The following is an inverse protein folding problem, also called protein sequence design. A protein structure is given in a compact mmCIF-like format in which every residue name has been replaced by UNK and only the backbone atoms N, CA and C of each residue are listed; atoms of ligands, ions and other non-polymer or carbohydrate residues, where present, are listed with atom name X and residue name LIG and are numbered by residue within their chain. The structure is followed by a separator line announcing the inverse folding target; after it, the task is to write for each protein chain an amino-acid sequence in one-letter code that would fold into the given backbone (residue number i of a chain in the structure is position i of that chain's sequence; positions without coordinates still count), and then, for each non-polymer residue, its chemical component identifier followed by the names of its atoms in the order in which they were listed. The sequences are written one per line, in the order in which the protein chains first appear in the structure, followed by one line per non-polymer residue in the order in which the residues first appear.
data_IF_526565675714
#
_entry.id   IF_526565675714
#
_cell.length_a   1.000
_cell.length_b   1.000
_cell.length_c   1.000
_cell.angle_alpha   90.00
_cell.angle_beta   90.00
_cell.angle_gamma   90.00
#
_symmetry.space_group_name_H-M   'P 1'
#
loop_
_entity.id
_entity.type
_entity.pdbx_description
1 polymer ?
#
# COMPACT_ATOMS: atom_id res chain seq x y z
N UNK A 1 -40.65 -18.95 24.02
CA UNK A 1 -40.05 -19.60 23.83
C UNK A 1 -38.95 -19.32 22.74
N UNK A 2 -38.28 -18.71 22.66
CA UNK A 2 -37.08 -18.30 21.34
C UNK A 2 -35.72 -19.21 21.55
N UNK A 3 -35.61 -19.88 21.07
CA UNK A 3 -34.46 -20.58 21.12
C UNK A 3 -33.36 -19.79 20.05
N UNK A 4 -32.58 -19.34 20.86
CA UNK A 4 -30.98 -18.54 20.94
C UNK A 4 -29.85 -19.66 19.55
N UNK A 5 -29.50 -19.50 18.59
CA UNK A 5 -28.92 -20.10 18.18
C UNK A 5 -27.63 -19.28 18.03
N UNK A 6 -26.81 -19.38 19.34
CA UNK A 6 -25.22 -18.84 19.27
C UNK A 6 -24.68 -19.17 18.20
N UNK A 7 -23.51 -18.69 17.26
CA UNK A 7 -23.22 -18.35 16.34
C UNK A 7 -21.84 -19.02 17.28
N UNK A 8 -21.05 -19.57 16.33
CA UNK A 8 -19.87 -20.24 16.52
C UNK A 8 -18.25 -19.21 16.71
N UNK A 9 -18.47 -19.64 18.15
CA UNK A 9 -17.20 -18.12 18.41
C UNK A 9 -16.00 -18.87 17.76
N UNK A 10 -15.42 -18.46 16.84
CA UNK A 10 -13.98 -18.51 16.99
C UNK A 10 -13.19 -18.70 17.75
N UNK A 11 -12.58 -20.15 18.00
CA UNK A 11 -11.84 -20.71 18.81
C UNK A 11 -10.69 -19.46 18.71
N UNK A 12 -11.02 -18.32 19.15
CA UNK A 12 -9.30 -17.93 19.97
C UNK A 12 -8.22 -18.89 21.04
N UNK A 13 -7.78 -18.77 20.50
CA UNK A 13 -6.78 -19.65 21.40
C UNK A 13 -6.43 -19.02 22.46
N UNK A 14 -7.22 -19.00 23.82
CA UNK A 14 -6.87 -17.99 24.97
C UNK A 14 -5.46 -18.58 25.13
N UNK A 15 -4.53 -18.16 24.98
CA UNK A 15 -3.26 -18.08 26.07
C UNK A 15 -2.95 -17.87 27.15
N UNK A 16 -2.49 -18.97 27.84
CA UNK A 16 -2.64 -18.46 29.42
C UNK A 16 -1.44 -17.18 29.98
N UNK A 17 -0.49 -17.23 28.79
CA UNK A 17 0.70 -16.23 29.40
C UNK A 17 0.66 -14.74 28.44
N UNK A 18 -0.43 -14.53 29.19
CA UNK A 18 -0.81 -12.88 28.68
C UNK A 18 -0.17 -12.05 29.39
N UNK A 19 0.80 -12.18 29.90
CA UNK A 19 1.17 -11.24 30.95
C UNK A 19 2.84 -11.07 30.21
N UNK A 20 3.28 -12.42 29.42
CA UNK A 20 4.54 -12.43 29.74
C UNK A 20 4.84 -11.81 27.99
N UNK A 21 3.63 -13.06 27.44
CA UNK A 21 3.67 -11.91 25.74
C UNK A 21 3.14 -10.15 25.83
N UNK A 22 2.15 -9.74 26.86
CA UNK A 22 2.62 -8.44 26.73
C UNK A 22 3.78 -7.91 27.04
N UNK A 23 4.44 -7.99 28.01
CA UNK A 23 6.48 -7.88 28.18
C UNK A 23 7.22 -7.92 27.01
N UNK A 24 6.81 -8.91 26.19
CA UNK A 24 7.61 -9.08 24.89
C UNK A 24 6.93 -7.98 23.97
N UNK A 25 5.81 -8.35 23.55
CA UNK A 25 5.10 -6.79 23.15
C UNK A 25 5.70 -5.15 22.97
N UNK A 26 6.29 -5.29 24.48
CA UNK A 26 6.01 -4.72 25.40
C UNK A 26 7.97 -3.79 24.46
N UNK A 27 8.65 -4.67 24.57
CA UNK A 27 9.60 -5.00 23.81
C UNK A 27 10.11 -4.59 22.55
N UNK A 28 9.25 -5.38 22.17
CA UNK A 28 9.26 -5.06 20.24
C UNK A 28 8.93 -3.69 20.31
N UNK A 29 8.00 -3.48 20.28
CA UNK A 29 7.64 -2.07 19.89
C UNK A 29 8.37 -0.92 20.38
N UNK A 30 9.26 -1.23 21.26
CA UNK A 30 9.80 -0.24 22.25
C UNK A 30 11.00 1.02 20.75
N UNK A 31 11.06 2.29 21.18
CA UNK A 31 11.67 2.54 20.03
C UNK A 31 13.45 2.31 20.41
N UNK A 32 13.47 1.99 21.57
CA UNK A 32 14.95 1.45 22.36
C UNK A 32 15.19 0.12 21.28
N UNK A 33 14.45 -0.97 21.25
CA UNK A 33 14.64 -2.23 20.41
C UNK A 33 15.06 -2.00 19.47
N UNK A 34 14.19 -0.97 18.91
CA UNK A 34 14.59 -0.64 16.99
C UNK A 34 15.53 0.09 16.88
N UNK A 35 16.09 1.17 17.26
CA UNK A 35 17.22 1.51 17.55
C UNK A 35 18.47 0.10 17.67
N UNK A 36 18.53 -0.18 18.46
CA UNK A 36 19.67 -1.52 19.22
C UNK A 36 19.70 -2.53 17.60
N UNK A 37 18.68 -2.83 16.69
CA UNK A 37 18.56 -3.52 15.62
C UNK A 37 18.48 -2.94 14.37
N UNK A 38 18.50 -1.73 14.13
CA UNK A 38 19.02 -0.94 13.28
C UNK A 38 20.77 -0.65 13.97
N UNK A 39 20.98 -0.37 14.52
CA UNK A 39 22.55 -0.50 15.06
C UNK A 39 23.08 -2.09 14.71
N UNK A 40 22.57 -3.01 14.85
CA UNK A 40 22.95 -4.56 14.66
C UNK A 40 23.21 -4.74 13.11
N UNK A 41 22.21 -3.93 12.25
CA UNK A 41 22.15 -4.06 10.93
C UNK A 41 23.45 -3.29 10.78
N UNK A 42 23.33 -2.28 10.93
CA UNK A 42 24.84 -1.55 10.40
C UNK A 42 25.88 -1.54 10.19
N UNK A 43 26.03 -2.29 11.88
CA UNK A 43 27.39 -2.18 12.15
C UNK A 43 28.19 -4.17 11.32
N UNK A 44 26.81 -4.76 10.84
CA UNK A 44 26.77 -5.49 10.30
C UNK A 44 27.54 -5.51 8.67
N UNK A 45 26.69 -4.72 8.09
CA UNK A 45 26.66 -4.27 6.82
C UNK A 45 28.46 -3.61 6.89
N UNK A 46 28.63 -2.54 8.36
CA UNK A 46 30.33 -2.52 7.97
C UNK A 46 31.14 -3.45 8.28
N UNK A 47 30.71 -4.46 9.25
CA UNK A 47 31.50 -5.67 9.12
C UNK A 47 31.64 -6.14 7.63
N UNK A 48 30.32 -6.15 6.92
CA UNK A 48 30.65 -6.64 5.53
C UNK A 48 31.67 -5.74 4.28
N UNK A 49 31.79 -4.31 4.60
CA UNK A 49 32.29 -3.99 4.21
C UNK A 49 33.74 -4.45 4.36
N UNK A 50 34.30 -4.51 5.31
CA UNK A 50 35.70 -4.68 5.72
C UNK A 50 35.81 -6.30 5.38
N UNK A 51 35.16 -7.20 5.10
CA UNK A 51 35.46 -8.82 4.92
C UNK A 51 35.57 -8.27 3.57
N UNK A 52 35.72 -7.35 2.66
CA UNK A 52 35.68 -7.37 1.04
C UNK A 52 37.27 -6.79 0.93
N UNK A 53 38.12 -6.54 1.66
CA UNK A 53 39.74 -6.34 1.24
C UNK A 53 40.25 -7.69 2.28
N UNK A 54 40.72 -8.65 1.21
CA UNK A 54 41.41 -10.24 1.28
C UNK A 54 42.40 -9.71 2.54
N UNK A 55 43.14 -8.76 2.63
CA UNK A 55 43.93 -8.39 3.84
C UNK A 55 43.78 -8.80 4.91
N UNK A 56 42.38 -7.88 5.27
CA UNK A 56 41.89 -7.06 6.55
C UNK A 56 41.65 -8.68 6.78
N UNK A 57 40.40 -9.03 5.81
CA UNK A 57 39.75 -10.82 6.70
C UNK A 57 40.52 -11.33 6.44
N UNK A 58 41.69 -11.94 5.70
CA UNK A 58 42.99 -13.33 6.68
C UNK A 58 43.42 -12.57 8.28
N UNK A 59 43.52 -11.32 8.42
CA UNK A 59 44.16 -10.79 9.98
C UNK A 59 43.11 -11.29 10.71
N UNK A 60 41.64 -10.50 10.68
CA UNK A 60 40.99 -10.53 11.84
C UNK A 60 40.36 -11.87 11.54
N UNK A 61 40.28 -12.80 10.78
CA UNK A 61 39.46 -13.56 10.44
C UNK A 61 38.49 -14.74 11.95
N UNK A 62 39.30 -14.42 13.30
CA UNK A 62 38.59 -14.97 14.18
C UNK A 62 37.02 -14.29 14.49
N UNK A 63 37.39 -12.71 14.87
CA UNK A 63 37.26 -11.92 14.89
C UNK A 63 35.85 -11.54 14.16
N UNK A 64 35.74 -11.96 12.33
CA UNK A 64 34.81 -11.53 11.67
C UNK A 64 33.48 -12.89 11.88
N UNK A 65 34.04 -13.99 12.56
CA UNK A 65 33.39 -15.28 12.79
C UNK A 65 32.77 -15.22 14.25
N UNK A 66 32.99 -14.29 14.87
CA UNK A 66 32.52 -14.70 16.20
C UNK A 66 31.32 -13.19 15.98
N UNK A 67 31.49 -12.13 15.35
CA UNK A 67 30.58 -11.33 14.98
C UNK A 67 29.65 -11.95 14.41
N UNK A 68 29.54 -12.53 13.03
CA UNK A 68 28.47 -12.83 12.59
C UNK A 68 27.47 -13.78 13.12
N UNK A 69 28.63 -14.50 14.19
CA UNK A 69 28.01 -15.53 15.87
C UNK A 69 26.84 -14.71 16.34
N UNK A 70 27.48 -13.16 16.47
CA UNK A 70 26.75 -12.39 17.46
C UNK A 70 25.46 -12.02 16.53
N UNK A 71 25.88 -11.77 15.40
CA UNK A 71 24.78 -11.07 14.40
C UNK A 71 23.65 -11.72 14.07
N UNK A 72 24.11 -13.23 13.93
CA UNK A 72 22.81 -14.29 13.64
C UNK A 72 21.85 -14.76 14.54
N UNK A 73 23.15 -14.60 15.79
CA UNK A 73 21.88 -14.75 17.05
C UNK A 73 20.73 -13.93 17.30
N UNK A 74 21.71 -12.46 17.25
CA UNK A 74 20.42 -11.42 17.35
C UNK A 74 19.50 -11.34 16.29
N UNK A 75 19.42 -11.79 14.81
CA UNK A 75 18.46 -11.56 14.11
C UNK A 75 17.31 -13.02 14.46
N UNK A 76 17.81 -14.18 14.65
CA UNK A 76 17.21 -15.11 15.57
C UNK A 76 16.33 -14.85 17.10
N UNK A 77 17.28 -13.96 17.38
CA UNK A 77 16.63 -13.77 18.83
C UNK A 77 15.04 -13.20 18.51
N UNK A 78 15.22 -11.58 17.81
CA UNK A 78 14.52 -11.05 17.11
C UNK A 78 12.79 -11.40 16.85
N UNK A 79 13.82 -12.66 15.58
CA UNK A 79 12.59 -13.38 15.00
C UNK A 79 11.48 -14.32 16.04
N UNK A 80 11.96 -15.15 16.80
CA UNK A 80 11.66 -15.82 17.87
C UNK A 80 10.51 -15.16 18.36
N UNK A 81 10.99 -13.74 19.09
CA UNK A 81 10.54 -12.99 19.91
C UNK A 81 9.40 -12.37 19.23
N UNK A 82 9.38 -12.13 17.94
CA UNK A 82 8.11 -11.64 16.85
C UNK A 82 6.91 -12.87 16.79
N UNK A 83 7.45 -14.05 16.17
CA UNK A 83 6.46 -15.59 15.94
C UNK A 83 6.19 -15.62 17.57
N UNK A 84 6.74 -15.35 18.57
CA UNK A 84 6.12 -15.64 20.34
C UNK A 84 5.06 -14.41 20.54
N UNK A 85 5.22 -13.67 20.29
CA UNK A 85 4.38 -12.41 20.25
C UNK A 85 3.09 -12.60 19.39
N UNK A 86 2.97 -13.14 18.44
CA UNK A 86 1.49 -12.97 17.25
C UNK A 86 1.75 -14.18 15.76
N UNK A 87 1.92 -15.67 16.84
CA UNK A 87 2.24 -16.45 15.61
C UNK A 87 1.31 -16.94 14.34
N UNK A 88 0.07 -16.27 14.24
CA UNK A 88 -0.82 -16.40 13.57
C UNK A 88 -0.92 -15.03 12.51
N UNK A 89 -0.72 -13.92 13.22
CA UNK A 89 -0.94 -12.86 11.97
C UNK A 89 0.62 -12.38 11.60
N UNK A 90 1.73 -12.89 12.17
CA UNK A 90 2.98 -13.16 11.68
C UNK A 90 3.17 -13.40 10.55
N UNK A 91 3.06 -14.58 10.04
CA UNK A 91 2.39 -15.16 8.83
C UNK A 91 1.63 -14.14 7.47
N UNK A 92 0.66 -13.39 7.93
CA UNK A 92 -0.05 -12.46 6.89
C UNK A 92 0.46 -10.86 6.73
N UNK A 93 1.76 -11.05 7.09
CA UNK A 93 2.38 -9.57 7.46
C UNK A 93 3.58 -9.72 5.99
N UNK A 94 3.55 -9.05 5.24
CA UNK A 94 5.11 -9.54 3.86
C UNK A 94 6.05 -8.74 4.50
N UNK A 95 6.15 -8.14 5.56
CA UNK A 95 7.14 -7.58 5.55
C UNK A 95 7.98 -8.22 6.64
N UNK A 96 6.84 -9.62 7.44
CA UNK A 96 7.60 -10.22 8.70
C UNK A 96 7.74 -11.70 7.64
N UNK A 97 7.45 -12.07 6.88
CA UNK A 97 7.81 -13.15 5.52
C UNK A 97 9.27 -12.17 5.43
N UNK A 98 9.93 -11.30 4.91
CA UNK A 98 11.10 -11.04 4.76
C UNK A 98 12.08 -11.27 5.75
N UNK A 99 11.77 -10.79 7.31
CA UNK A 99 12.50 -11.97 8.31
C UNK A 99 12.90 -13.32 8.36
N UNK A 100 12.22 -14.11 7.95
CA UNK A 100 12.12 -15.44 7.29
C UNK A 100 13.16 -15.71 6.41
N UNK A 101 12.85 -14.72 5.27
CA UNK A 101 14.04 -15.52 3.65
C UNK A 101 15.30 -14.46 4.59
N UNK A 102 15.44 -13.66 5.07
CA UNK A 102 16.98 -13.29 5.94
C UNK A 102 17.53 -14.22 6.55
N UNK A 103 16.62 -15.31 7.28
CA UNK A 103 17.14 -16.09 8.66
C UNK A 103 17.61 -17.29 7.65
N UNK A 104 16.60 -17.44 6.49
CA UNK A 104 17.05 -18.87 5.61
C UNK A 104 18.12 -18.48 4.77
N UNK A 105 18.65 -17.15 4.93
CA UNK A 105 19.81 -16.88 3.91
C UNK A 105 20.80 -16.79 4.54
N UNK A 106 20.89 -16.54 5.73
CA UNK A 106 21.77 -16.65 7.02
C UNK A 106 22.65 -18.26 7.03
N UNK A 107 21.63 -18.75 7.47
CA UNK A 107 21.34 -20.94 7.37
C UNK A 107 21.80 -21.22 6.40
N UNK A 108 22.00 -20.74 4.83
CA UNK A 108 22.17 -21.42 3.61
C UNK A 108 24.09 -22.11 3.72
N UNK A 109 24.57 -20.43 4.21
CA UNK A 109 26.31 -21.06 4.00
C UNK A 109 26.78 -21.81 5.12
N UNK A 110 26.13 -21.58 6.56
CA UNK A 110 26.16 -23.11 7.72
C UNK A 110 26.09 -24.51 7.26
N UNK A 111 24.67 -24.47 7.01
CA UNK A 111 23.98 -25.70 6.22
C UNK A 111 25.22 -26.10 5.13
N UNK A 112 25.52 -25.57 4.58
CA UNK A 112 25.91 -25.83 2.68
C UNK A 112 27.37 -26.70 3.40
N UNK A 113 28.21 -25.64 4.33
CA UNK A 113 29.95 -25.66 4.83
C UNK A 113 29.01 -27.36 5.70
N UNK A 114 28.21 -27.84 6.56
CA UNK A 114 28.17 -28.88 7.14
C UNK A 114 28.25 -30.10 6.62
N UNK A 115 27.72 -30.05 4.99
CA UNK A 115 27.25 -30.90 4.15
C UNK A 115 28.83 -31.45 3.24
N UNK A 116 29.09 -30.36 2.31
CA UNK A 116 29.69 -30.38 1.29
C UNK A 116 31.14 -30.05 1.62
N UNK A 117 31.42 -29.68 2.67
CA UNK A 117 33.06 -29.43 2.93
C UNK A 117 33.22 -27.76 2.19
N UNK A 118 34.62 -27.36 3.03
CA UNK A 118 35.10 -25.74 2.40
C UNK A 118 35.41 -26.05 0.99
N UNK A 119 35.12 -26.95 -0.12
CA UNK A 119 35.66 -26.60 -1.52
C UNK A 119 34.56 -26.49 -2.12
N UNK A 120 33.22 -25.72 -2.30
CA UNK A 120 32.15 -25.56 -2.76
C UNK A 120 32.37 -24.59 -3.61
N UNK A 121 32.15 -24.24 -4.95
CA UNK A 121 32.23 -23.15 -6.02
C UNK A 121 31.35 -21.90 -5.48
N UNK A 122 30.35 -22.54 -5.08
CA UNK A 122 28.72 -21.92 -5.18
C UNK A 122 29.23 -21.10 -3.92
N UNK A 123 29.98 -21.44 -2.97
CA UNK A 123 30.40 -20.79 -1.51
C UNK A 123 30.34 -18.97 -1.96
N UNK A 124 30.86 -19.01 -2.57
CA UNK A 124 31.06 -17.37 -2.55
C UNK A 124 29.62 -16.73 -3.32
N UNK A 125 29.26 -17.13 -3.80
CA UNK A 125 27.56 -16.80 -4.18
C UNK A 125 26.83 -17.02 -3.03
N UNK A 126 26.84 -17.74 -2.45
CA UNK A 126 25.95 -18.04 -1.32
C UNK A 126 26.53 -16.71 -0.25
N UNK A 127 28.15 -16.99 -0.23
CA UNK A 127 28.26 -15.49 0.56
C UNK A 127 28.00 -14.25 0.36
N UNK A 128 27.51 -13.95 -1.27
CA UNK A 128 27.04 -12.68 -1.78
C UNK A 128 25.83 -12.46 -1.48
N UNK A 129 24.84 -13.46 -1.39
CA UNK A 129 23.51 -13.36 -1.12
C UNK A 129 23.43 -13.13 0.34
N UNK A 130 24.61 -13.21 1.61
CA UNK A 130 24.12 -12.99 2.75
C UNK A 130 24.26 -11.29 3.02
N UNK A 131 24.02 -10.37 1.63
CA UNK A 131 24.37 -9.39 1.86
C UNK A 131 23.31 -8.56 1.79
N UNK A 132 22.15 -9.19 1.00
CA UNK A 132 20.92 -8.76 0.87
C UNK A 132 20.31 -8.58 2.66
N UNK A 133 21.19 -9.37 3.84
CA UNK A 133 20.65 -9.42 5.18
C UNK A 133 20.15 -7.09 5.18
N UNK A 134 20.94 -6.55 4.52
CA UNK A 134 20.66 -5.32 4.81
C UNK A 134 19.37 -4.81 4.53
N UNK A 135 18.50 -5.33 3.65
CA UNK A 135 17.39 -5.39 3.49
C UNK A 135 16.32 -5.19 4.44
N UNK A 136 16.79 -5.99 5.87
CA UNK A 136 16.22 -6.18 7.15
C UNK A 136 15.74 -4.44 6.87
N UNK A 137 16.51 -3.62 7.46
CA UNK A 137 15.98 -2.17 7.52
C UNK A 137 14.68 -1.50 6.83
N UNK A 138 14.63 -2.23 5.89
CA UNK A 138 12.85 -2.37 5.64
C UNK A 138 12.48 -2.24 6.42
N UNK A 139 12.15 -3.18 7.64
CA UNK A 139 11.38 -4.13 8.37
C UNK A 139 11.44 -2.85 9.78
N UNK A 140 12.37 -1.82 9.58
CA UNK A 140 12.24 -0.58 10.40
C UNK A 140 11.85 0.53 9.89
N UNK A 141 12.71 0.97 8.89
CA UNK A 141 12.35 2.18 8.20
C UNK A 141 11.07 2.27 7.72
N UNK A 142 9.94 3.43 8.45
CA UNK A 142 9.41 3.91 7.62
C UNK A 142 9.22 4.43 6.44
N UNK A 143 10.23 5.30 6.33
CA UNK A 143 10.40 5.80 5.01
C UNK A 143 10.38 4.71 4.04
N UNK A 144 11.41 3.21 4.06
CA UNK A 144 11.80 3.35 2.91
C UNK A 144 10.58 1.99 2.86
N UNK A 145 9.94 1.74 3.79
CA UNK A 145 8.52 1.32 3.52
C UNK A 145 7.51 1.99 2.54
N UNK A 146 7.36 3.50 2.59
CA UNK A 146 6.62 4.29 1.81
C UNK A 146 7.28 4.24 0.22
N UNK A 147 8.47 4.26 0.39
CA UNK A 147 8.94 4.48 -0.99
C UNK A 147 8.77 3.17 -1.84
N UNK A 148 9.35 2.00 -0.99
CA UNK A 148 8.77 0.65 -1.63
C UNK A 148 7.41 0.31 -2.13
N UNK A 149 6.41 0.75 -1.23
CA UNK A 149 5.05 0.69 -1.47
C UNK A 149 4.66 1.76 -2.33
N UNK A 150 4.74 2.78 -3.08
CA UNK A 150 4.91 3.63 -3.69
C UNK A 150 5.57 3.36 -4.99
N UNK A 151 6.73 2.66 -5.17
CA UNK A 151 6.83 1.80 -6.21
C UNK A 151 6.09 0.71 -6.76
N UNK A 152 5.72 -0.02 -5.52
CA UNK A 152 4.96 -1.15 -5.91
C UNK A 152 3.63 -0.79 -6.87
N UNK A 153 3.08 -0.02 -6.24
CA UNK A 153 2.11 1.08 -6.91
C UNK A 153 2.03 0.80 -8.65
N UNK A 154 2.90 1.66 -8.88
CA UNK A 154 3.38 1.15 -10.06
C UNK A 154 3.84 0.77 -10.80
N UNK A 155 4.64 -0.43 -9.82
CA UNK A 155 5.42 -1.53 -10.84
C UNK A 155 4.26 -2.51 -11.44
N UNK A 156 3.08 -2.17 -11.09
CA UNK A 156 1.61 -3.01 -11.89
C UNK A 156 1.65 -2.16 -13.30
N UNK A 157 1.39 -1.25 -13.50
CA UNK A 157 1.13 -0.39 -14.40
C UNK A 157 2.45 -0.90 -15.83
N UNK A 158 3.78 -0.63 -14.94
CA UNK A 158 4.95 -0.65 -15.75
C UNK A 158 4.86 -2.71 -16.36
N UNK A 159 4.61 -3.48 -15.14
CA UNK A 159 4.76 -4.59 -15.87
C UNK A 159 4.00 -4.84 -17.28
N UNK A 160 3.11 -4.62 -17.27
CA UNK A 160 2.22 -4.69 -18.94
C UNK A 160 2.54 -4.64 -19.89
N UNK A 161 3.64 -3.43 -19.99
CA UNK A 161 4.83 -2.71 -20.94
C UNK A 161 5.72 -3.67 -21.03
N UNK A 162 6.21 -3.86 -19.82
CA UNK A 162 7.53 -4.37 -19.46
C UNK A 162 7.06 -5.98 -20.32
N UNK A 163 6.46 -6.63 -19.97
CA UNK A 163 5.74 -7.64 -20.80
C UNK A 163 5.56 -8.06 -22.40
N UNK A 164 4.77 -6.78 -23.41
CA UNK A 164 4.98 -6.46 -24.21
C UNK A 164 6.32 -6.30 -24.40
N UNK A 165 7.20 -5.42 -23.96
CA UNK A 165 8.90 -5.40 -24.68
C UNK A 165 9.46 -6.34 -24.21
N UNK A 166 9.42 -7.45 -23.41
CA UNK A 166 9.97 -8.98 -23.50
C UNK A 166 9.47 -9.76 -24.57
N UNK A 167 8.27 -10.02 -25.10
CA UNK A 167 7.64 -10.32 -26.15
C UNK A 167 8.24 -9.73 -28.08
N UNK A 168 7.85 -8.65 -27.50
CA UNK A 168 9.55 -7.64 -29.08
C UNK A 168 10.74 -8.47 -28.86
N UNK A 169 11.82 -8.45 -27.52
CA UNK A 169 12.92 -8.96 -27.71
C UNK A 169 13.09 -10.42 -27.77
N UNK A 170 11.73 -11.24 -27.92
CA UNK A 170 12.07 -12.33 -27.94
C UNK A 170 11.98 -13.09 -29.18
N UNK A 171 10.82 -11.89 -29.95
CA UNK A 171 10.75 -12.46 -31.61
C UNK A 171 12.24 -11.72 -32.20
N UNK A 172 13.11 -10.35 -31.45
CA UNK A 172 14.28 -10.13 -32.34
C UNK A 172 14.69 -11.19 -31.66
N UNK A 173 15.05 -11.77 -30.83
CA UNK A 173 15.75 -13.02 -30.56
C UNK A 173 16.23 -13.65 -31.43
N UNK A 174 14.75 -14.40 -31.64
CA UNK A 174 15.05 -15.74 -32.73
C UNK A 174 15.31 -15.03 -34.01
N UNK A 175 14.94 -13.69 -34.38
CA UNK A 175 15.69 -13.26 -35.69
C UNK A 175 16.65 -13.11 -35.49
N UNK A 176 17.62 -12.31 -34.59
CA UNK A 176 18.97 -12.23 -34.69
C UNK A 176 19.81 -13.59 -34.48
N UNK A 177 19.11 -14.61 -34.02
CA UNK A 177 19.70 -15.81 -34.09
C UNK A 177 19.91 -16.78 -35.29
N UNK A 178 19.21 -16.58 -36.45
CA UNK A 178 18.40 -17.21 -37.42
C UNK A 178 19.75 -16.39 -38.41
N UNK A 179 19.35 -14.89 -38.31
CA UNK A 179 20.22 -13.74 -39.28
C UNK A 179 21.95 -13.87 -38.70
N UNK A 180 22.09 -13.96 -37.72
CA UNK A 180 24.13 -14.06 -37.00
C UNK A 180 24.54 -15.06 -36.59
N UNK A 181 23.65 -15.95 -36.06
CA UNK A 181 23.99 -17.10 -35.27
C UNK A 181 24.72 -18.28 -36.04
N UNK A 182 24.65 -17.72 -36.98
CA UNK A 182 24.93 -19.30 -37.97
C UNK A 182 26.31 -19.83 -37.76
N UNK A 183 26.47 -20.88 -37.64
CA UNK A 183 27.90 -21.96 -37.17
C UNK A 183 28.94 -21.62 -38.16
N UNK A 184 28.85 -21.14 -39.16
CA UNK A 184 30.03 -20.67 -40.26
C UNK A 184 30.16 -18.86 -40.37
N UNK A 185 30.81 -18.19 -40.03
CA UNK A 185 30.65 -17.19 -40.12
C UNK A 185 30.16 -15.97 -39.37
N UNK A 186 29.01 -16.31 -38.60
CA UNK A 186 28.27 -15.91 -37.57
C UNK A 186 28.90 -15.31 -35.85
N UNK A 187 28.30 -14.34 -35.37
CA UNK A 187 28.37 -13.92 -34.17
C UNK A 187 28.38 -14.40 -33.14
N UNK A 188 29.29 -15.63 -32.76
CA UNK A 188 28.59 -16.83 -32.12
C UNK A 188 28.38 -16.13 -30.63
N UNK A 189 29.53 -14.87 -30.26
CA UNK A 189 29.24 -14.55 -28.42
C UNK A 189 28.25 -13.82 -28.31
N UNK A 190 27.34 -13.06 -29.44
CA UNK A 190 26.62 -12.44 -29.08
C UNK A 190 24.85 -13.43 -29.16
N UNK A 191 25.06 -14.17 -30.64
CA UNK A 191 23.92 -14.97 -31.05
C UNK A 191 24.12 -16.67 -31.08
N UNK A 192 25.08 -17.34 -30.40
CA UNK A 192 24.72 -18.75 -30.15
C UNK A 192 23.60 -19.09 -29.50
N UNK A 193 23.10 -18.67 -28.78
CA UNK A 193 22.26 -19.34 -28.00
C UNK A 193 21.09 -17.97 -28.02
N UNK A 194 19.66 -18.30 -27.60
CA UNK A 194 18.71 -17.43 -26.83
C UNK A 194 19.08 -16.74 -25.71
N UNK A 195 19.92 -17.35 -24.71
CA UNK A 195 20.14 -16.08 -23.64
C UNK A 195 21.29 -15.06 -24.14
N UNK A 196 22.34 -15.24 -25.28
CA UNK A 196 23.49 -14.73 -25.17
C UNK A 196 22.33 -13.47 -25.96
N UNK A 197 21.34 -13.67 -27.13
CA UNK A 197 20.91 -12.83 -27.90
C UNK A 197 19.57 -12.18 -26.96
N UNK A 198 19.28 -12.49 -26.35
CA UNK A 198 18.90 -11.47 -25.03
C UNK A 198 19.15 -10.37 -24.49
N UNK A 199 20.58 -11.05 -24.25
CA UNK A 199 21.74 -9.91 -23.48
C UNK A 199 21.95 -8.71 -24.37
N UNK A 200 22.58 -9.80 -26.03
CA UNK A 200 22.78 -8.69 -26.77
C UNK A 200 21.50 -7.23 -26.82
N UNK A 201 20.42 -8.33 -27.07
CA UNK A 201 18.85 -7.45 -27.59
C UNK A 201 18.84 -6.26 -26.02
N UNK A 202 18.65 -6.52 -24.43
CA UNK A 202 19.03 -5.80 -23.38
C UNK A 202 19.47 -5.02 -23.61
N UNK A 203 21.28 -4.86 -24.24
CA UNK A 203 22.03 -3.87 -24.45
C UNK A 203 21.86 -3.36 -25.58
N UNK A 204 21.35 -3.80 -26.76
CA UNK A 204 21.05 -2.29 -27.77
C UNK A 204 19.59 -1.91 -27.35
N UNK A 205 18.61 -2.20 -26.46
CA UNK A 205 17.85 -1.90 -26.20
C UNK A 205 18.31 -0.19 -25.09
N UNK A 206 18.86 -0.48 -24.22
CA UNK A 206 19.24 0.99 -23.42
C UNK A 206 20.31 1.76 -24.27
N UNK A 207 20.42 1.19 -25.74
CA UNK A 207 21.47 2.44 -26.89
C UNK A 207 22.71 2.42 -26.38
N UNK A 208 23.30 1.09 -25.66
CA UNK A 208 24.29 1.01 -24.69
C UNK A 208 25.39 -0.20 -25.74
N UNK A 209 26.66 -0.07 -26.04
CA UNK A 209 27.32 -0.73 -26.92
C UNK A 209 27.10 -0.81 -28.84
N UNK A 210 26.08 -0.16 -28.85
CA UNK A 210 25.34 -0.92 -30.19
C UNK A 210 26.13 -0.31 -31.21
N UNK A 211 26.61 0.74 -31.80
CA UNK A 211 27.64 0.84 -32.62
C UNK A 211 28.79 -0.19 -32.41
N UNK A 212 29.79 -0.62 -31.79
CA UNK A 212 30.76 -2.01 -31.38
C UNK A 212 30.22 -2.95 -31.99
N UNK A 213 29.02 -3.38 -31.66
CA UNK A 213 28.10 -4.36 -32.13
C UNK A 213 28.03 -4.23 -33.59
N UNK A 214 27.54 -3.12 -33.96
CA UNK A 214 27.60 -2.67 -35.47
C UNK A 214 28.69 -2.68 -36.74
N UNK A 215 29.53 -2.37 -36.01
CA UNK A 215 31.26 -2.77 -36.31
C UNK A 215 31.77 -3.69 -36.68
N UNK A 216 31.32 -4.82 -35.63
CA UNK A 216 31.45 -6.01 -35.91
C UNK A 216 30.73 -6.93 -37.26
N UNK A 217 29.21 -6.96 -37.17
CA UNK A 217 28.19 -6.62 -37.92
C UNK A 217 28.45 -6.67 -39.23
N UNK A 218 29.09 -5.40 -39.49
CA UNK A 218 29.43 -4.68 -40.54
C UNK A 218 31.04 -5.50 -41.27
N UNK A 219 31.74 -5.68 -40.31
CA UNK A 219 32.38 -6.23 -40.82
C UNK A 219 32.67 -7.88 -41.55
N UNK A 220 31.57 -8.47 -40.89
CA UNK A 220 30.98 -9.74 -41.12
C UNK A 220 30.16 -9.65 -43.14
N UNK A 221 30.10 -8.63 -42.93
CA UNK A 221 29.13 -8.10 -44.88
C UNK A 221 27.46 -9.20 -44.60
N UNK A 222 27.46 -8.48 -43.43
CA UNK A 222 25.77 -8.64 -43.08
C UNK A 222 24.99 -7.77 -43.23
N UNK A 223 24.71 -8.05 -44.96
CA UNK A 223 23.53 -6.63 -45.51
C UNK A 223 22.51 -6.06 -44.58
N UNK A 224 21.79 -7.30 -43.84
CA UNK A 224 20.72 -6.81 -42.79
C UNK A 224 20.65 -6.63 -41.69
N UNK A 225 22.06 -6.54 -41.06
CA UNK A 225 22.59 -6.35 -39.74
C UNK A 225 22.04 -4.81 -39.64
N UNK A 226 22.08 -3.69 -40.31
CA UNK A 226 22.13 -2.26 -40.04
C UNK A 226 20.23 -1.85 -40.06
N UNK A 227 19.76 -2.54 -41.03
CA UNK A 227 17.98 -2.41 -40.79
C UNK A 227 17.66 -3.40 -39.63
N UNK A 228 18.01 -4.27 -38.88
CA UNK A 228 17.61 -5.17 -37.99
C UNK A 228 18.26 -3.90 -36.32
N UNK A 229 19.43 -4.03 -36.42
CA UNK A 229 19.91 -2.84 -35.46
C UNK A 229 18.91 -1.92 -35.22
N UNK A 230 19.10 -0.71 -36.46
CA UNK A 230 18.28 0.51 -36.28
C UNK A 230 16.41 0.27 -35.95
N UNK A 231 15.91 -0.63 -36.51
CA UNK A 231 14.96 -1.35 -36.52
C UNK A 231 14.44 -1.15 -34.65
N UNK A 232 15.24 -1.95 -34.35
CA UNK A 232 14.85 -2.82 -32.79
C UNK A 232 15.28 -0.92 -32.08
N UNK A 233 16.41 -0.78 -32.31
CA UNK A 233 16.37 0.58 -31.17
C UNK A 233 15.66 1.29 -31.42
N UNK A 234 14.82 1.66 -32.66
CA UNK A 234 13.65 2.76 -32.86
C UNK A 234 12.14 2.38 -32.12
N UNK A 235 11.60 1.11 -31.66
CA UNK A 235 10.96 0.17 -31.92
C UNK A 235 10.99 0.21 -30.01
N UNK A 236 12.12 -0.62 -29.37
CA UNK A 236 12.51 -0.77 -28.11
C UNK A 236 12.51 0.98 -27.60
N UNK A 237 13.43 2.06 -27.96
CA UNK A 237 13.17 3.63 -27.85
C UNK A 237 11.59 4.43 -27.95
N UNK A 238 10.84 3.81 -28.51
CA UNK A 238 9.41 4.23 -28.77
C UNK A 238 8.73 3.49 -27.71
N UNK A 239 8.66 2.69 -27.45
CA UNK A 239 8.09 1.09 -26.05
C UNK A 239 8.41 1.94 -24.76
N UNK A 240 9.44 2.01 -24.24
CA UNK A 240 10.15 3.17 -23.40
C UNK A 240 9.78 4.57 -23.15
N UNK A 241 9.57 4.62 -24.25
CA UNK A 241 9.26 6.22 -24.38
C UNK A 241 7.44 6.08 -24.01
N UNK A 242 6.88 5.28 -24.76
CA UNK A 242 5.35 4.93 -24.26
C UNK A 242 5.55 4.71 -23.17
N UNK A 243 6.04 3.72 -22.66
CA UNK A 243 6.13 3.26 -21.05
C UNK A 243 6.25 4.49 -19.81
N UNK A 244 7.09 5.22 -20.09
CA UNK A 244 7.39 6.66 -19.25
C UNK A 244 6.16 7.45 -19.69
N UNK A 245 6.09 7.64 -20.69
CA UNK A 245 4.19 8.59 -20.76
C UNK A 245 3.15 8.36 -20.22
N UNK A 246 2.63 6.94 -20.49
CA UNK A 246 1.89 6.50 -19.60
C UNK A 246 1.63 6.17 -18.09
N UNK A 247 2.62 5.32 -17.75
CA UNK A 247 3.83 6.21 -16.18
C UNK A 247 2.79 7.07 -15.65
N UNK A 248 3.88 8.17 -16.10
CA UNK A 248 3.42 9.56 -16.11
C UNK A 248 2.34 10.19 -16.13
N UNK A 249 1.43 9.90 -17.18
CA UNK A 249 -0.23 10.03 -17.35
C UNK A 249 -1.34 9.32 -16.37
N UNK A 250 -0.83 7.87 -16.08
CA UNK A 250 -1.18 7.23 -14.64
C UNK A 250 -1.34 7.91 -13.51
N UNK A 251 -0.05 8.52 -13.08
CA UNK A 251 0.46 9.45 -11.90
C UNK A 251 -0.13 10.45 -11.78
N UNK A 252 0.04 11.45 -12.97
CA UNK A 252 -0.39 12.53 -13.02
C UNK A 252 -2.28 12.67 -12.66
N UNK A 253 -2.89 11.69 -13.35
CA UNK A 253 -4.72 11.65 -13.47
C UNK A 253 -4.77 10.95 -12.00
N UNK A 254 -4.06 10.44 -11.30
CA UNK A 254 -4.49 10.11 -9.79
C UNK A 254 -4.42 11.10 -9.36
N UNK A 255 -3.69 11.89 -9.08
CA UNK A 255 -2.65 13.16 -8.81
C UNK A 255 -3.81 13.82 -8.58
N UNK A 256 -4.48 14.38 -9.93
CA UNK A 256 -4.93 15.13 -10.46
C UNK A 256 -6.65 14.58 -9.51
N UNK A 257 -7.02 13.59 -9.67
CA UNK A 257 -8.65 13.38 -8.67
C UNK A 257 -8.40 13.22 -6.89
N UNK A 258 -7.23 13.01 -6.75
CA UNK A 258 -6.80 12.81 -5.51
C UNK A 258 -7.25 14.74 -5.22
N UNK A 259 -6.01 15.33 -5.45
CA UNK A 259 -6.54 17.05 -5.67
C UNK A 259 -7.74 17.21 -5.48
N UNK A 260 -8.77 17.37 -6.17
CA UNK A 260 -9.93 17.73 -6.56
C UNK A 260 -11.01 17.00 -6.07
N UNK A 261 -10.83 15.40 -5.23
CA UNK A 261 -11.36 15.13 -4.06
C UNK A 261 -11.15 16.02 -2.76
N UNK A 262 -9.96 15.85 -2.28
CA UNK A 262 -9.50 16.98 -1.27
C UNK A 262 -10.03 18.52 -1.38
N UNK A 263 -10.24 19.32 -2.55
CA UNK A 263 -10.58 20.40 -2.86
C UNK A 263 -11.78 20.45 -2.35
N UNK A 264 -12.77 19.39 -3.20
CA UNK A 264 -13.94 19.46 -2.73
C UNK A 264 -14.62 19.17 -1.29
N UNK A 265 -13.63 18.63 -1.14
CA UNK A 265 -13.77 18.18 0.92
C UNK A 265 -13.66 19.81 1.74
N UNK A 266 -12.74 20.19 0.90
CA UNK A 266 -12.53 21.41 1.54
C UNK A 266 -13.60 22.54 1.95
N UNK A 267 -14.10 22.23 0.60
CA UNK A 267 -15.24 23.48 0.47
C UNK A 267 -16.31 23.16 0.76
N UNK A 268 -17.03 21.67 1.00
CA UNK A 268 -18.24 21.22 1.62
C UNK A 268 -17.84 21.78 3.53
N UNK A 269 -16.60 21.73 3.69
CA UNK A 269 -15.94 21.88 5.29
C UNK A 269 -16.57 23.40 5.42
N UNK A 270 -16.48 24.07 4.32
CA UNK A 270 -16.23 25.85 4.43
C UNK A 270 -17.56 26.21 4.41
N UNK A 271 -18.70 25.42 3.25
CA UNK A 271 -19.74 25.74 3.26
C UNK A 271 -20.59 25.38 4.91
N UNK A 272 -19.84 24.15 5.23
CA UNK A 272 -20.75 23.44 6.51
C UNK A 272 -20.74 25.03 7.87
N UNK A 273 -19.38 25.44 8.02
CA UNK A 273 -18.88 26.07 8.95
C UNK A 273 -19.45 27.46 8.50
N UNK A 274 -19.83 27.93 7.29
CA UNK A 274 -20.46 29.32 7.03
C UNK A 274 -22.17 28.88 7.71
N UNK A 275 -22.94 27.85 7.02
CA UNK A 275 -23.70 27.32 7.92
C UNK A 275 -24.02 27.77 9.25
N UNK A 276 -23.17 26.85 9.56
CA UNK A 276 -23.27 26.78 11.20
C UNK A 276 -23.58 28.40 11.91
N UNK A 277 -22.63 28.99 11.29
CA UNK A 277 -22.83 30.87 11.65
C UNK A 277 -23.89 31.21 11.15
N UNK A 278 -24.53 31.38 10.26
CA UNK A 278 -25.83 31.70 9.84
C UNK A 278 -27.22 31.26 10.92
N UNK A 279 -26.47 30.21 10.99
CA UNK A 279 -27.85 29.69 11.88
C UNK A 279 -27.52 29.66 13.29
N UNK A 280 -26.39 30.35 13.85
CA UNK A 280 -26.92 30.24 15.28
C UNK A 280 -26.73 32.30 15.16
N UNK A 281 -26.54 32.93 14.48
CA UNK A 281 -27.03 34.38 13.98
C UNK A 281 -28.25 34.33 14.21
N UNK A 282 -29.06 33.80 13.27
CA UNK A 282 -30.75 33.25 13.41
C UNK A 282 -31.66 33.28 14.57
N UNK A 283 -31.02 32.36 15.05
CA UNK A 283 -31.51 31.83 16.65
C UNK A 283 -31.00 32.77 17.64
N UNK A 284 -30.05 33.56 17.64
CA UNK A 284 -30.15 35.02 18.44
C UNK A 284 -30.41 35.79 18.21
N UNK A 285 -30.93 36.34 16.87
CA UNK A 285 -32.39 37.35 16.61
C UNK A 285 -33.22 36.72 16.62
N UNK A 286 -33.63 35.51 16.71
CA UNK A 286 -34.85 35.23 16.93
C UNK A 286 -35.19 35.33 18.48
N UNK A 287 -34.12 34.93 18.95
CA UNK A 287 -34.28 35.08 20.86
C UNK A 287 -34.66 36.21 21.28
N UNK A 288 -33.63 37.31 20.34
CA UNK A 288 -33.73 38.85 20.78
C UNK A 288 -34.72 39.42 20.46
N UNK A 289 -35.54 39.16 19.28
CA UNK A 289 -37.06 39.64 19.17
C UNK A 289 -38.10 39.05 20.17
N UNK A 290 -38.19 37.78 20.15
CA UNK A 290 -38.56 37.24 21.61
C UNK A 290 -38.30 37.66 23.16
N UNK A 291 -37.38 38.20 23.43
CA UNK A 291 -37.24 38.80 24.55
C UNK A 291 -37.91 40.64 24.21
N UNK A 292 -37.61 40.96 23.32
CA UNK A 292 -38.02 42.29 23.01
C UNK A 292 -39.74 42.18 23.37
N UNK A 293 -40.67 41.40 22.28
CA UNK A 293 -41.59 40.96 22.65
C UNK A 293 -42.14 40.80 24.25
N UNK A 294 -41.20 40.31 25.09
CA UNK A 294 -41.40 39.77 26.61
C UNK A 294 -41.59 41.61 27.33
N UNK A 295 -40.35 42.09 26.64
CA UNK A 295 -40.00 43.55 27.61
C UNK A 295 -41.16 44.69 27.15
N UNK A 296 -41.68 44.43 25.95
CA UNK A 296 -42.38 45.44 26.01
C UNK A 296 -43.83 45.32 25.81
N UNK A 297 -45.11 45.86 26.69
CA UNK A 297 -45.93 45.52 26.94
C UNK A 297 -46.84 46.75 26.34
N UNK A 298 -46.29 46.23 25.12
CA UNK A 298 -47.87 46.31 23.63
C UNK A 298 -48.85 45.63 23.43
N UNK A 299 -50.23 45.61 23.67
CA UNK A 299 -51.17 44.52 22.88
C UNK A 299 -50.68 43.16 22.17
N UNK A 300 -51.24 42.49 22.53
CA UNK A 300 -50.43 41.07 21.83
C UNK A 300 -50.60 41.75 19.71
N UNK A 301 -49.89 41.31 19.03
CA UNK A 301 -49.90 41.67 17.55
C UNK A 301 -51.42 40.81 17.59
N UNK A 302 -51.90 39.64 18.07
CA UNK A 302 -52.63 39.06 17.87
C UNK A 302 -54.30 39.64 18.43
N UNK A 303 -54.08 41.16 19.57
CA UNK A 303 -55.02 41.53 20.26
C UNK A 303 -55.16 42.67 19.27
N UNK A 304 -54.43 43.54 18.72
CA UNK A 304 -54.15 44.88 17.82
C UNK A 304 -55.24 44.00 16.45
N UNK A 305 -54.78 42.78 15.75
CA UNK A 305 -55.59 42.25 14.80
C UNK A 305 -56.70 42.21 15.33
N UNK A 306 -56.71 41.19 16.12
CA UNK A 306 -58.70 41.31 17.08
C UNK A 306 -59.23 42.73 16.94
N UNK A 307 -58.80 43.70 17.17
CA UNK A 307 -59.59 44.71 17.21
C UNK A 307 -59.60 45.15 16.12
N UNK A 308 -59.03 45.33 15.22
CA UNK A 308 -59.16 45.52 14.00
C UNK A 308 -60.26 44.76 13.28
N UNK A 309 -60.06 43.28 13.26
CA UNK A 309 -61.18 42.42 12.92
C UNK A 309 -62.37 42.84 13.22
N UNK A 310 -62.89 43.39 14.57
CA UNK A 310 -64.10 43.79 15.17
C UNK A 310 -64.16 44.94 13.97
N UNK A 311 -63.50 45.77 14.09
CA UNK A 311 -64.02 46.82 12.93
C UNK A 311 -63.77 46.62 11.46
N UNK A 312 -64.37 45.27 10.56
CA UNK A 312 -64.34 45.28 9.47
C UNK A 312 -65.75 44.65 9.29
N UNK A 313 -66.46 44.60 8.26
CA UNK A 313 -67.41 43.98 7.77
C UNK A 313 -67.78 42.35 7.53
N UNK A 314 -68.02 41.76 7.25
CA UNK A 314 -68.13 40.19 7.32
C UNK A 314 -68.00 39.70 5.77
N UNK A 315 -67.67 40.95 5.14
CA UNK A 315 -67.40 40.66 3.26
C UNK A 315 -65.58 41.31 3.06
N UNK A 316 -65.01 41.88 4.01
CA UNK A 316 -64.04 42.27 3.38
C UNK A 316 -62.09 41.51 3.68
N UNK A 317 -62.11 41.12 2.80
CA UNK A 317 -60.50 39.98 2.81
C UNK A 317 -59.50 40.40 3.30
N UNK A 318 -59.32 39.59 4.68
CA UNK A 318 -58.22 39.75 5.61
C UNK A 318 -57.15 39.40 5.94
N UNK A 319 -55.64 39.77 5.96
CA UNK A 319 -54.58 38.71 5.48
C UNK A 319 -54.79 37.77 7.15
N UNK A 320 -54.54 36.75 6.67
CA UNK A 320 -54.39 35.77 8.43
C UNK A 320 -53.56 36.22 8.82
N UNK A 321 -53.11 36.08 10.05
CA UNK A 321 -51.92 35.73 10.66
C UNK A 321 -51.02 34.12 9.92
N UNK A 322 -50.93 34.14 8.99
CA UNK A 322 -50.26 32.61 8.53
C UNK A 322 -49.50 32.06 9.53
N UNK A 323 -50.08 30.57 10.07
CA UNK A 323 -49.07 30.40 11.00
C UNK A 323 -47.90 29.82 10.99
N UNK A 324 -47.46 29.67 9.42
CA UNK A 324 -45.48 29.91 9.06
C UNK A 324 -45.12 31.21 9.29
N UNK A 325 -45.42 32.34 10.01
CA UNK A 325 -45.05 33.81 10.39
C UNK A 325 -44.45 34.25 11.58
N UNK A 326 -45.31 33.08 12.58
CA UNK A 326 -45.25 33.50 14.25
C UNK A 326 -44.01 33.08 14.34
N UNK A 327 -43.54 34.38 15.15
CA UNK A 327 -42.09 33.51 16.11
C UNK A 327 -41.84 32.40 16.57
N UNK A 328 -43.25 31.77 17.73
CA UNK A 328 -42.85 30.79 18.43
C UNK A 328 -43.19 29.72 16.92
N UNK A 329 -43.44 29.84 16.11
CA UNK A 329 -43.57 28.74 15.11
C UNK A 329 -41.84 28.55 14.24
N UNK A 330 -41.65 29.86 14.04
CA UNK A 330 -40.40 29.98 13.48
C UNK A 330 -39.25 29.09 14.67
N UNK A 331 -38.91 29.44 15.80
CA UNK A 331 -38.36 29.09 16.77
C UNK A 331 -38.39 27.13 16.84
N UNK A 332 -40.15 27.12 16.90
CA UNK A 332 -40.02 25.39 16.93
C UNK A 332 -39.76 24.65 15.53
N UNK A 333 -39.93 25.47 14.47
CA UNK A 333 -39.26 24.99 13.71
C UNK A 333 -37.69 24.90 13.33
N UNK A 334 -37.25 25.63 13.52
CA UNK A 334 -36.03 25.92 13.91
C UNK A 334 -35.15 25.17 14.73
N UNK A 335 -35.63 24.85 15.78
CA UNK A 335 -35.30 23.72 16.76
C UNK A 335 -35.58 22.14 16.21
N UNK A 336 -36.41 22.16 15.30
CA UNK A 336 -36.86 20.90 14.33
C UNK A 336 -36.44 20.34 13.59
N UNK A 337 -35.24 21.43 12.67
CA UNK A 337 -34.47 21.78 11.76
C UNK A 337 -33.08 20.65 12.48
N UNK A 338 -32.70 21.35 13.16
CA UNK A 338 -31.60 21.43 14.48
C UNK A 338 -31.75 19.67 14.47
N UNK A 339 -32.72 19.47 15.02
CA UNK A 339 -33.17 17.90 15.90
C UNK A 339 -32.68 17.12 14.52
N UNK A 340 -33.20 17.31 13.32
CA UNK A 340 -33.70 16.51 12.23
C UNK A 340 -32.09 16.49 11.74
N UNK A 341 -31.75 17.62 11.84
CA UNK A 341 -29.87 17.65 11.00
C UNK A 341 -28.75 16.76 12.31
N UNK A 342 -29.23 16.92 13.36
CA UNK A 342 -28.25 15.72 14.91
C UNK A 342 -28.60 14.65 14.08
N UNK A 343 -29.95 13.69 14.05
CA UNK A 343 -30.42 12.77 13.59
C UNK A 343 -29.83 12.49 12.16
N UNK A 344 -29.50 13.31 11.36
CA UNK A 344 -28.88 13.06 9.68
C UNK A 344 -27.79 12.38 10.15
N UNK A 345 -26.86 13.33 10.88
CA UNK A 345 -25.51 13.15 11.16
C UNK A 345 -24.90 11.59 12.18
N UNK A 346 -25.91 11.79 13.08
CA UNK A 346 -25.76 10.67 13.76
C UNK A 346 -26.27 9.30 12.66
N UNK A 347 -26.87 9.30 11.53
CA UNK A 347 -27.51 8.11 10.79
C UNK A 347 -25.94 7.90 9.77
N UNK A 348 -25.95 8.89 9.36
CA UNK A 348 -24.63 9.10 8.42
C UNK A 348 -23.39 8.31 8.95
N UNK A 349 -23.05 8.99 10.36
CA UNK A 349 -21.74 8.27 11.29
C UNK A 349 -22.07 6.58 11.66
N UNK A 350 -23.34 6.34 11.04
CA UNK A 350 -24.18 4.75 11.64
C UNK A 350 -23.51 3.98 9.97
N UNK A 351 -24.05 4.41 9.03
CA UNK A 351 -23.89 4.50 7.69
C UNK A 351 -22.32 4.34 7.47
N UNK A 352 -21.16 5.08 7.59
CA UNK A 352 -19.64 4.90 8.30
C UNK A 352 -19.06 3.36 8.61
N UNK A 353 -19.93 3.52 9.71
CA UNK A 353 -19.63 2.66 10.21
C UNK A 353 -20.06 1.34 9.74
N UNK A 354 -20.99 0.83 9.40
CA UNK A 354 -21.54 0.35 8.29
C UNK A 354 -21.01 -0.42 7.62
N UNK A 355 -20.47 0.89 6.97
CA UNK A 355 -19.58 0.57 5.07
C UNK A 355 -18.22 0.18 5.63
N UNK A 356 -17.51 1.10 6.87
CA UNK A 356 -16.47 0.08 7.76
C UNK A 356 -16.30 -1.00 7.74
N UNK A 357 -17.42 -1.74 8.48
CA UNK A 357 -17.35 -3.19 9.05
C UNK A 357 -17.89 -4.03 7.51
N UNK A 358 -18.56 -3.71 6.39
CA UNK A 358 -18.59 -4.03 5.11
C UNK A 358 -17.45 -4.41 4.68
N UNK A 359 -16.39 -3.21 4.28
CA UNK A 359 -15.05 -3.07 3.89
C UNK A 359 -14.84 -4.22 4.33
N UNK A 360 -14.39 -4.21 5.87
CA UNK A 360 -13.72 -5.48 6.69
C UNK A 360 -14.20 -6.75 6.38
N UNK A 361 -15.37 -6.72 6.04
CA UNK A 361 -15.84 -8.13 5.74
C UNK A 361 -15.83 -8.76 4.26
N UNK A 362 -15.65 -7.61 3.14
CA UNK A 362 -14.71 -7.89 1.93
C UNK A 362 -13.59 -8.52 1.81
N UNK A 363 -12.66 -7.55 2.62
CA UNK A 363 -11.42 -7.88 2.59
C UNK A 363 -11.05 -9.58 3.33
N UNK A 364 -12.33 -10.17 3.91
CA UNK A 364 -12.66 -11.29 4.44
C UNK A 364 -12.73 -13.02 3.73
N UNK A 365 -12.28 -13.24 2.19
CA UNK A 365 -13.17 -14.28 1.70
C UNK A 365 -13.65 -14.96 2.62
N UNK A 366 -14.70 -15.63 1.74
CA UNK A 366 -15.23 -16.86 2.73
C UNK A 366 -14.25 -18.18 2.39
N UNK A 367 -14.26 -18.55 3.45
CA UNK A 367 -13.54 -19.85 3.82
C UNK A 367 -14.62 -20.94 2.89
N UNK A 368 -14.28 -21.54 1.78
CA UNK A 368 -15.26 -22.70 0.86
C UNK A 368 -14.77 -23.55 2.30
N UNK A 369 -15.92 -24.11 2.84
CA UNK A 369 -15.68 -25.31 3.43
C UNK A 369 -15.96 -26.78 2.49
N UNK A 370 -14.66 -26.70 2.07
CA UNK A 370 -14.11 -28.09 1.50
C UNK A 370 -14.40 -29.33 2.63
N UNK A 371 -15.52 -29.74 1.43
CA UNK A 371 -15.79 -31.48 1.88
C UNK A 371 -14.97 -32.47 3.10
N UNK A 372 -15.77 -32.27 4.02
CA UNK A 372 -15.63 -33.78 4.84
C UNK A 372 -17.11 -34.35 5.36
N UNK A 373 -18.33 -35.03 4.09
CA UNK A 373 -19.08 -36.13 4.48
C UNK A 373 -18.34 -37.54 3.68
N UNK A 374 -17.87 -38.08 4.86
CA UNK A 374 -17.80 -39.66 4.66
C UNK A 374 -18.68 -40.59 4.07
N UNK A 375 -17.06 -40.61 3.59
CA UNK A 375 -16.93 -42.51 2.47
C UNK A 375 -16.97 -43.53 3.47
N UNK A 376 -17.76 -44.00 4.05
CA UNK A 376 -17.61 -45.14 4.33
C UNK A 376 -20.05 -45.61 4.36
N UNK A 377 -19.82 -46.97 4.30
CA UNK A 377 -20.81 -47.55 4.15
C UNK A 377 -22.05 -47.03 3.02
N UNK A 378 -22.63 -47.51 2.25
CA UNK A 378 -23.14 -48.49 2.19
C UNK A 378 -23.84 -49.94 0.66
N UNK A 379 -23.22 -51.19 0.48
CA UNK A 379 -23.65 -52.04 -0.64
C UNK A 379 -24.70 -51.34 -1.71
N UNK A 380 -23.90 -52.27 -2.75
CA UNK A 380 -24.33 -53.52 -3.89
C UNK A 380 -23.17 -53.26 -4.67
#
# INVERSE_FOLDING_TARGET
MPSTKSSPSKTLIRRKDTQCQAFVKRIITSPLFKMIMISIISMNAFVVVLCTDYKTRYKLFRLFEILEMIFVTGYSVEFYMKVYVDPINYWKDGYNLLDVVIIITLSIPYFLCKIKGKHYPYLNIADGIQSLRILKLITYSRGIRTLITAIGQTAYTVASVLVLFFVLMYIFAVLGFCLFGGPEGGDLNNWENLAGAFFTLFSLATVDGWTDLQEKLDNRNFMLSRAFTITFILIASFIFLSMFVGVMIIHTEDSIKKFERELMLERHLTLLKEKQVILKRQQEEVSRLMQMQKNVDYRSFTELVENFRRTLRHTDPMVLDDFGTSLPFIDVYLSTLDNQDTTIYKLQELYYEIVHVLGLMLEDPPQKKQSHSSEKADDT
#
